data_IF_584867154739
#
_entry.id   IF_584867154739
#
_cell.length_a   1.000
_cell.length_b   1.000
_cell.length_c   1.000
_cell.angle_alpha   90.00
_cell.angle_beta   90.00
_cell.angle_gamma   90.00
#
_symmetry.space_group_name_H-M   'P 1'
#
loop_
_entity.id
_entity.type
_entity.pdbx_description
1 polymer ?
#
# COMPACT_ATOMS: atom_id res chain seq x y z
N UNK A 1 -11.32 0.34 2.09
CA UNK A 1 -10.24 -0.17 1.87
C UNK A 1 -9.48 -0.92 2.47
N UNK A 2 -9.00 -2.27 1.62
CA UNK A 2 -8.00 -3.27 2.13
C UNK A 2 -6.47 -2.41 1.78
N UNK A 3 -5.67 -2.62 2.82
CA UNK A 3 -3.90 -2.81 2.60
C UNK A 3 -3.61 -4.32 3.02
N UNK A 4 -2.76 -4.68 1.55
CA UNK A 4 -1.67 -5.96 1.58
C UNK A 4 -0.66 -5.61 1.81
N UNK A 5 -0.01 -6.33 3.12
CA UNK A 5 1.60 -5.90 2.99
C UNK A 5 2.14 -7.58 2.58
N UNK A 6 3.10 -7.20 1.82
CA UNK A 6 4.58 -7.59 1.70
C UNK A 6 5.78 -7.25 2.11
N UNK A 7 7.13 -7.69 2.52
CA UNK A 7 8.55 -7.23 2.57
C UNK A 7 8.86 -6.31 0.95
N UNK A 8 7.99 -6.90 -0.46
CA UNK A 8 8.39 -5.98 -1.21
C UNK A 8 7.56 -5.64 -2.13
N UNK A 9 6.09 -5.44 -1.52
CA UNK A 9 4.83 -5.22 -2.33
C UNK A 9 3.86 -4.68 -0.93
N UNK A 10 3.59 -3.63 -1.41
CA UNK A 10 2.20 -2.42 -0.90
C UNK A 10 1.32 -2.69 -1.85
N UNK A 11 -0.12 -3.24 -1.31
CA UNK A 11 -1.40 -2.98 -2.33
C UNK A 11 -2.83 -2.34 -1.54
N UNK A 12 -3.10 -1.24 -2.08
CA UNK A 12 -4.52 -0.83 -1.61
C UNK A 12 -5.45 -1.21 -2.74
N UNK A 13 -6.57 -1.45 -1.40
CA UNK A 13 -7.51 -2.06 -2.68
C UNK A 13 -9.00 -1.06 -2.32
N UNK A 14 -10.24 -1.24 -2.80
CA UNK A 14 -11.05 -0.80 -2.63
C UNK A 14 -11.19 0.71 -2.16
N UNK A 15 -10.39 2.07 -2.58
CA UNK A 15 -10.26 2.95 -2.66
C UNK A 15 -11.32 3.37 -3.07
N UNK A 16 -12.13 4.81 -2.54
CA UNK A 16 -13.52 5.06 -3.55
C UNK A 16 -13.29 6.31 -4.38
N UNK A 17 -12.42 6.47 -4.21
CA UNK A 17 -11.52 7.76 -5.15
C UNK A 17 -10.19 7.52 -5.61
N UNK A 18 -9.61 8.49 -6.85
CA UNK A 18 -8.10 8.35 -7.01
C UNK A 18 -7.48 9.40 -6.10
N UNK A 19 -8.47 10.67 -5.24
CA UNK A 19 -7.63 11.13 -4.02
C UNK A 19 -7.09 10.30 -3.29
N UNK A 20 -8.56 9.45 -2.26
CA UNK A 20 -8.06 8.17 -1.07
C UNK A 20 -6.39 7.73 -1.58
N UNK A 21 -6.03 7.27 -2.61
CA UNK A 21 -5.17 6.93 -3.01
C UNK A 21 -3.78 7.79 -2.91
N UNK A 22 -4.35 9.16 -3.43
CA UNK A 22 -3.53 10.13 -3.31
C UNK A 22 -2.65 10.52 -1.96
N UNK A 23 -3.89 10.32 -1.00
CA UNK A 23 -3.42 11.04 0.13
C UNK A 23 -2.18 9.54 0.90
N UNK A 24 -3.12 8.49 0.72
CA UNK A 24 -2.16 7.21 0.94
C UNK A 24 -0.51 7.36 0.58
N UNK A 25 -0.46 7.51 -1.08
CA UNK A 25 1.00 7.63 -1.54
C UNK A 25 1.70 8.83 -0.75
N UNK A 26 1.05 10.36 0.00
CA UNK A 26 1.72 10.86 0.44
C UNK A 26 2.28 10.85 1.81
N UNK A 27 1.95 9.71 2.37
CA UNK A 27 2.26 9.45 3.81
C UNK A 27 3.44 8.51 3.20
N UNK A 28 3.32 7.82 2.62
CA UNK A 28 4.67 6.69 2.67
C UNK A 28 5.38 6.64 1.74
N UNK A 29 5.52 7.79 0.16
CA UNK A 29 6.26 8.13 -0.13
C UNK A 29 7.23 8.25 0.33
N UNK A 30 7.44 9.43 1.14
CA UNK A 30 8.69 9.86 1.98
C UNK A 30 9.83 8.82 2.49
N UNK A 31 8.78 8.05 2.77
CA UNK A 31 9.99 6.75 3.68
C UNK A 31 10.43 6.17 2.26
N UNK A 32 9.60 5.45 1.30
CA UNK A 32 9.80 4.80 0.32
C UNK A 32 10.78 5.44 -0.67
N UNK A 33 10.78 6.36 -0.77
CA UNK A 33 11.72 7.35 -2.27
C UNK A 33 13.20 7.72 -0.69
N UNK A 34 13.07 8.06 0.25
CA UNK A 34 14.21 8.38 1.08
C UNK A 34 15.08 7.38 1.39
N UNK A 35 14.54 6.47 1.65
CA UNK A 35 15.23 5.17 1.91
C UNK A 35 15.91 4.18 0.68
N UNK A 36 15.41 4.75 -0.21
CA UNK A 36 15.86 4.15 -1.58
C UNK A 36 15.19 2.57 -2.15
N UNK A 37 13.92 2.37 -1.55
CA UNK A 37 13.16 1.37 -1.81
C UNK A 37 12.91 1.24 -3.40
N UNK A 38 12.61 2.40 -4.13
CA UNK A 38 12.54 2.58 -5.89
C UNK A 38 10.99 1.74 -6.11
N UNK A 39 9.88 2.34 -5.62
CA UNK A 39 8.80 2.20 -5.61
C UNK A 39 7.96 2.21 -7.19
N UNK A 40 7.45 1.13 -7.35
CA UNK A 40 6.91 1.01 -8.62
C UNK A 40 5.38 1.13 -8.87
N UNK A 41 4.66 1.88 -9.37
CA UNK A 41 3.25 1.95 -9.12
C UNK A 41 2.43 1.38 -10.33
N UNK A 42 1.48 0.13 -9.74
CA UNK A 42 0.64 0.11 -11.01
C UNK A 42 -1.02 0.48 -10.50
N UNK A 43 -1.55 1.10 -11.02
CA UNK A 43 -2.88 2.13 -11.27
C UNK A 43 -4.24 0.81 -11.93
N UNK A 44 -5.25 0.58 -10.54
CA UNK A 44 -6.19 -0.32 -12.09
C UNK A 44 -7.22 0.40 -10.88
N UNK A 45 -8.33 -0.25 -11.68
CA UNK A 45 -10.07 0.53 -11.12
C UNK A 45 -10.25 1.45 -11.99
N UNK A 46 -12.03 1.19 -11.87
CA UNK A 46 -12.60 1.59 -12.37
C UNK A 46 -14.11 2.12 -11.43
N UNK A 47 -14.04 3.83 -11.03
CA UNK A 47 -15.64 3.62 -9.99
C UNK A 47 -16.76 3.35 -10.46
N UNK A 48 -16.91 2.06 -10.37
CA UNK A 48 -18.56 1.61 -10.71
C UNK A 48 -18.49 0.90 -9.56
N UNK A 49 -19.56 1.14 -9.04
CA UNK A 49 -20.64 0.95 -7.95
C UNK A 49 -20.24 -0.71 -7.91
N UNK A 50 -19.84 -1.35 -6.96
CA UNK A 50 -20.08 -3.09 -6.95
C UNK A 50 -18.83 -3.65 -7.16
N UNK A 51 -17.75 -2.87 -8.22
CA UNK A 51 -17.09 -3.68 -8.75
C UNK A 51 -15.32 -3.52 -7.94
N UNK A 52 -15.29 -3.45 -7.01
CA UNK A 52 -14.13 -3.01 -6.73
C UNK A 52 -13.81 -1.35 -6.54
N UNK A 53 -13.30 -0.55 -5.86
CA UNK A 53 -12.78 1.01 -6.09
C UNK A 53 -11.98 0.92 -6.79
N UNK A 54 -10.83 2.17 -6.82
CA UNK A 54 -9.71 1.79 -7.53
C UNK A 54 -8.87 1.27 -6.24
N UNK A 55 -7.55 0.56 -6.61
CA UNK A 55 -6.73 0.22 -6.52
C UNK A 55 -4.89 0.30 -6.89
N UNK A 56 -4.12 -0.07 -6.32
CA UNK A 56 -2.42 0.83 -6.33
C UNK A 56 -2.02 -0.13 -6.18
N UNK A 57 -0.81 -1.10 -6.71
CA UNK A 57 0.05 -1.98 -6.32
C UNK A 57 1.50 -1.29 -6.53
N UNK A 58 2.14 -0.92 -5.58
CA UNK A 58 3.27 -0.83 -5.37
C UNK A 58 4.63 -1.94 -5.02
N UNK A 59 5.27 -1.79 -6.31
CA UNK A 59 6.22 -2.68 -6.31
C UNK A 59 7.79 -2.14 -5.60
N UNK A 60 8.59 -2.36 -4.58
CA UNK A 60 9.55 -2.33 -4.15
C UNK A 60 10.79 -2.78 -4.62
N UNK A 61 11.69 -2.23 -5.12
CA UNK A 61 13.39 -2.95 -5.94
C UNK A 61 14.25 -3.70 -4.98
N UNK A 62 13.93 -3.81 -3.53
CA UNK A 62 14.24 -4.37 -2.74
C UNK A 62 13.27 -4.39 -1.42
N UNK A 63 13.70 -5.49 -0.62
CA UNK A 63 12.99 -5.15 0.45
C UNK A 63 12.73 -4.53 1.79
N UNK A 64 11.35 -3.67 2.35
CA UNK A 64 11.63 -3.70 3.40
C UNK A 64 11.95 -4.04 4.87
N UNK A 65 12.93 -3.06 5.15
CA UNK A 65 13.39 -3.52 6.61
C UNK A 65 12.16 -3.82 7.96
N UNK A 66 12.64 -4.82 8.56
CA UNK A 66 11.53 -4.61 9.84
C UNK A 66 10.66 -3.78 10.82
N UNK A 67 11.71 -2.68 10.54
CA UNK A 67 11.37 -1.08 10.84
C UNK A 67 10.51 -0.53 10.29
N UNK A 68 10.61 -0.64 8.84
CA UNK A 68 10.33 0.73 7.85
C UNK A 68 8.68 -0.18 7.48
N UNK A 69 8.95 -1.78 7.80
CA UNK A 69 7.91 -2.67 6.97
C UNK A 69 6.28 -2.01 8.46
N UNK A 70 6.91 -2.22 9.54
CA UNK A 70 6.43 -1.76 10.96
C UNK A 70 6.06 -0.29 10.76
N UNK A 71 6.62 0.58 10.74
CA UNK A 71 6.27 2.05 10.27
C UNK A 71 5.12 2.30 8.76
N UNK A 72 5.33 1.73 7.71
CA UNK A 72 4.11 1.83 6.91
C UNK A 72 2.98 1.44 7.66
N UNK A 73 3.13 -0.04 8.02
CA UNK A 73 1.87 -0.88 8.87
C UNK A 73 0.99 0.41 9.82
N UNK A 74 1.80 1.16 10.52
CA UNK A 74 1.38 1.78 11.80
C UNK A 74 0.54 3.27 11.15
N UNK A 75 1.32 3.73 9.68
CA UNK A 75 0.60 4.35 8.88
C UNK A 75 -0.73 4.36 8.65
N UNK A 76 -0.33 3.30 7.47
CA UNK A 76 -2.08 2.54 6.90
C UNK A 76 -3.13 2.44 7.59
N UNK A 77 -3.01 1.48 9.11
CA UNK A 77 -3.98 1.58 10.39
C UNK A 77 -3.88 2.65 10.71
N UNK A 78 -3.30 3.65 11.24
CA UNK A 78 -4.01 5.12 11.33
C UNK A 78 -5.01 6.04 10.22
N UNK A 79 -4.83 5.27 9.33
CA UNK A 79 -5.82 5.92 7.97
C UNK A 79 -7.09 4.55 8.29
N UNK A 80 -7.33 3.94 9.16
CA UNK A 80 -8.44 2.94 8.99
C UNK A 80 -8.68 2.05 7.97
N UNK A 81 -7.60 1.40 7.32
CA UNK A 81 -6.90 0.79 6.52
C UNK A 81 -7.02 -0.74 7.31
N UNK A 82 -7.99 -1.76 6.54
CA UNK A 82 -7.90 -2.93 7.36
C UNK A 82 -6.34 -3.51 6.99
N UNK A 83 -5.46 -4.12 7.42
CA UNK A 83 -4.55 -4.67 6.86
C UNK A 83 -4.27 -6.12 6.78
N UNK A 84 -3.82 -6.64 5.51
CA UNK A 84 -3.50 -8.49 5.43
C UNK A 84 -2.21 -8.34 5.19
N UNK A 85 -1.22 -9.43 6.77
CA UNK A 85 0.30 -9.26 6.01
C UNK A 85 0.47 -10.45 4.93
N UNK A 86 0.86 -10.51 3.91
CA UNK A 86 0.84 -11.78 3.37
C UNK A 86 2.00 -12.60 3.29
N UNK A 87 2.94 -12.05 3.86
CA UNK A 87 4.30 -12.66 4.69
C UNK A 87 3.86 -13.72 5.72
N UNK A 88 2.75 -13.56 6.47
CA UNK A 88 2.21 -14.52 7.18
C UNK A 88 1.46 -15.52 7.13
N UNK A 89 1.06 -15.49 5.71
CA UNK A 89 -0.17 -16.06 5.28
C UNK A 89 0.51 -17.69 4.62
N UNK A 90 1.77 -17.43 4.38
CA UNK A 90 2.51 -18.70 3.59
C UNK A 90 3.35 -19.33 4.16
N UNK A 91 3.19 -19.46 5.99
CA UNK A 91 3.77 -20.37 6.71
C UNK A 91 3.23 -20.99 7.54
#
# INVERSE_FOLDING_TARGET
>A
MIGRLSKNKIIIQEAWTQYDIRDILDDINPILVSKGYSPTYFFEGTPVLGVGGFSVIIKLAKDLTDADYRVIKRILLLRNIKIVEEDKLEA
#
